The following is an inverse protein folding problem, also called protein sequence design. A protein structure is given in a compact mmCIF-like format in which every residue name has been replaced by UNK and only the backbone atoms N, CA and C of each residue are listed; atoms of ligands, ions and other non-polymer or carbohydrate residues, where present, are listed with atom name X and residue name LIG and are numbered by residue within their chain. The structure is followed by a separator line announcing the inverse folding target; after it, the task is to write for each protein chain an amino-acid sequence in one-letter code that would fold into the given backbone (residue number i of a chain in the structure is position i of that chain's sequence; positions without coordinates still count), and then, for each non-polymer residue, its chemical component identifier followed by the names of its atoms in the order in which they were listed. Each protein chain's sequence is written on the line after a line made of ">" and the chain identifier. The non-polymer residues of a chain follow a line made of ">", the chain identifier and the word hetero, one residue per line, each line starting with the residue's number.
data_IF_103234404845
#
_entry.id   IF_103234404845
#
_cell.length_a   1.000
_cell.length_b   1.000
_cell.length_c   1.000
_cell.angle_alpha   90.00
_cell.angle_beta   90.00
_cell.angle_gamma   90.00
#
_symmetry.space_group_name_H-M   'P 1'
#
loop_
_entity.id
_entity.type
_entity.pdbx_description
1 polymer ?
#
# COMPACT_ATOMS: atom_id res chain seq x y z
N UNK A 1 -16.39 -40.66 1.71
CA UNK A 1 -15.80 -39.61 2.10
C UNK A 1 -14.63 -39.27 1.19
N UNK A 2 -14.47 -38.14 0.40
CA UNK A 2 -13.46 -37.93 -0.71
C UNK A 2 -11.86 -37.94 0.31
N UNK A 3 -11.25 -38.50 -0.59
CA UNK A 3 -9.70 -38.09 -0.02
C UNK A 3 -9.87 -36.50 -0.10
N UNK A 4 -10.15 -35.83 -0.81
CA UNK A 4 -9.87 -34.28 -0.48
C UNK A 4 -11.14 -33.82 0.32
N UNK A 5 -12.28 -34.80 0.98
CA UNK A 5 -12.75 -34.07 2.41
C UNK A 5 -12.17 -34.44 3.26
N UNK A 6 -10.78 -35.99 3.60
CA UNK A 6 -10.04 -36.09 4.78
C UNK A 6 -9.32 -35.38 4.64
N UNK A 7 -8.93 -34.69 3.75
CA UNK A 7 -7.36 -33.96 3.97
C UNK A 7 -7.58 -32.61 4.70
N UNK A 8 -9.01 -32.21 4.07
CA UNK A 8 -9.65 -30.38 4.34
C UNK A 8 -9.96 -30.83 5.22
N UNK A 9 -10.33 -31.96 6.09
CA UNK A 9 -10.94 -31.92 7.41
C UNK A 9 -9.57 -32.45 8.39
N UNK A 10 -8.99 -33.31 7.94
CA UNK A 10 -7.31 -32.74 9.14
C UNK A 10 -6.98 -31.35 8.71
N UNK A 11 -6.13 -30.63 8.04
CA UNK A 11 -6.26 -29.14 7.93
C UNK A 11 -6.97 -28.54 9.07
N UNK A 12 -8.97 -28.81 9.34
CA UNK A 12 -8.95 -27.71 10.05
C UNK A 12 -9.30 -28.01 10.98
N UNK A 13 -8.66 -29.49 11.35
CA UNK A 13 -8.33 -29.75 13.17
C UNK A 13 -7.59 -29.38 13.46
N UNK A 14 -6.03 -29.72 12.62
CA UNK A 14 -4.72 -28.73 13.06
C UNK A 14 -5.09 -27.65 13.30
N UNK A 15 -5.42 -26.63 12.85
CA UNK A 15 -5.73 -25.82 12.65
C UNK A 15 -6.32 -25.09 13.99
N UNK A 16 -7.74 -25.78 14.48
CA UNK A 16 -8.65 -25.51 15.51
C UNK A 16 -7.49 -26.03 16.85
N UNK A 17 -6.88 -27.17 16.55
CA UNK A 17 -5.90 -27.50 17.46
C UNK A 17 -5.07 -26.21 17.72
N UNK A 18 -3.77 -26.00 16.74
CA UNK A 18 -3.24 -24.98 17.31
C UNK A 18 -4.28 -23.69 18.03
N UNK A 19 -5.39 -22.95 17.31
CA UNK A 19 -5.64 -22.39 17.63
C UNK A 19 -6.18 -22.15 19.40
N UNK A 20 -6.81 -23.20 19.63
CA UNK A 20 -7.08 -23.62 21.34
C UNK A 20 -5.86 -23.60 22.36
N UNK A 21 -4.40 -24.74 21.52
CA UNK A 21 -3.32 -24.44 22.59
C UNK A 21 -2.98 -22.94 22.43
N UNK A 22 -2.59 -22.46 21.51
CA UNK A 22 -2.41 -20.67 21.69
C UNK A 22 -3.23 -19.93 22.60
N UNK A 23 -4.68 -20.43 22.62
CA UNK A 23 -5.59 -19.26 23.53
C UNK A 23 -5.01 -19.55 24.65
N UNK A 24 -5.24 -21.38 25.10
CA UNK A 24 -5.13 -21.96 26.42
C UNK A 24 -3.66 -21.51 27.22
N UNK A 25 -2.52 -21.52 26.39
CA UNK A 25 -1.08 -21.38 26.63
C UNK A 25 -1.17 -19.99 26.95
N UNK A 26 -1.56 -18.96 25.59
CA UNK A 26 -1.33 -17.57 26.35
C UNK A 26 -2.07 -17.41 27.77
N UNK A 27 -2.82 -17.65 27.60
CA UNK A 27 -4.04 -17.83 29.29
C UNK A 27 -3.65 -17.51 30.16
N UNK A 28 -3.10 -18.88 30.19
CA UNK A 28 -2.35 -19.51 31.38
C UNK A 28 -0.74 -18.46 32.20
N UNK A 29 -0.21 -18.15 30.22
CA UNK A 29 1.09 -17.91 31.19
C UNK A 29 1.22 -16.26 30.82
N UNK A 30 -0.35 -15.62 30.52
CA UNK A 30 0.38 -14.19 30.36
C UNK A 30 0.84 -13.97 29.29
N UNK A 31 0.95 -14.62 27.91
CA UNK A 31 2.14 -14.77 27.59
C UNK A 31 0.97 -14.18 25.57
N UNK A 32 0.41 -12.93 25.72
CA UNK A 32 -0.39 -12.29 24.74
C UNK A 32 0.43 -12.03 23.30
N UNK A 33 1.73 -12.93 23.00
CA UNK A 33 2.21 -12.94 21.66
C UNK A 33 1.57 -14.15 21.06
N UNK A 34 1.38 -15.28 21.83
CA UNK A 34 0.66 -16.46 21.48
C UNK A 34 -0.53 -16.70 20.80
N UNK A 35 -1.28 -15.48 21.32
CA UNK A 35 -2.55 -15.26 20.38
C UNK A 35 -2.18 -14.72 19.24
N UNK A 36 -1.35 -14.79 18.33
CA UNK A 36 -0.47 -14.18 17.65
C UNK A 36 -0.30 -15.27 16.22
N UNK A 37 -0.16 -16.83 17.32
CA UNK A 37 0.46 -17.72 16.59
C UNK A 37 -0.52 -18.83 15.50
N UNK A 38 -1.87 -18.49 15.47
CA UNK A 38 -2.97 -18.75 14.84
C UNK A 38 -2.95 -18.11 13.34
N UNK A 39 -2.69 -16.68 13.85
CA UNK A 39 -2.95 -15.83 12.15
C UNK A 39 -1.04 -15.86 11.77
N UNK A 40 -0.38 -15.99 12.72
CA UNK A 40 0.84 -16.64 11.58
C UNK A 40 0.33 -17.92 11.01
N UNK A 41 0.62 -18.98 11.33
CA UNK A 41 0.04 -20.18 10.73
C UNK A 41 -1.20 -20.28 9.40
N UNK A 42 -2.12 -19.41 9.78
CA UNK A 42 -2.96 -19.32 8.53
C UNK A 42 -1.97 -18.27 7.41
N UNK A 43 -1.36 -17.52 7.61
CA UNK A 43 -0.60 -16.66 6.22
C UNK A 43 0.69 -17.02 6.31
N UNK A 44 1.16 -18.20 7.08
CA UNK A 44 2.21 -19.04 6.70
C UNK A 44 1.43 -20.48 5.37
N UNK A 45 0.17 -20.77 5.66
CA UNK A 45 -0.43 -21.60 4.91
C UNK A 45 -0.89 -20.88 3.60
N UNK A 46 -1.40 -19.46 3.77
CA UNK A 46 -1.82 -18.63 2.88
C UNK A 46 -0.49 -18.50 1.62
N UNK A 47 0.48 -18.26 2.37
CA UNK A 47 2.03 -18.36 1.49
C UNK A 47 2.39 -19.17 0.47
N UNK A 48 1.98 -20.25 1.08
CA UNK A 48 2.18 -21.83 -0.05
C UNK A 48 1.17 -21.97 -1.04
N UNK A 49 -0.11 -21.81 -0.45
CA UNK A 49 -1.33 -21.93 -1.26
C UNK A 49 -1.77 -21.20 -2.31
N UNK A 50 -2.44 -20.00 -1.76
CA UNK A 50 -2.03 -18.77 -3.08
C UNK A 50 -1.57 -17.38 -2.12
N UNK A 51 -0.48 -17.25 -2.44
CA UNK A 51 0.29 -16.06 -1.90
C UNK A 51 -0.42 -14.82 -2.63
N UNK A 52 -1.13 -14.52 -3.47
CA UNK A 52 -2.21 -13.55 -3.80
C UNK A 52 -2.96 -12.62 -2.66
N UNK A 53 -3.43 -13.88 -1.91
CA UNK A 53 -4.75 -13.58 -1.31
C UNK A 53 -3.25 -12.85 0.00
N UNK A 54 -2.30 -13.26 0.36
CA UNK A 54 -1.78 -12.51 0.76
C UNK A 54 -1.33 -11.02 0.29
N UNK A 55 -1.32 -10.74 -0.53
CA UNK A 55 -1.00 -9.56 -1.43
C UNK A 55 -2.29 -8.46 -1.21
N UNK A 56 -3.82 -8.99 -1.20
CA UNK A 56 -4.55 -8.50 -1.07
C UNK A 56 -4.90 -7.96 0.53
N UNK A 57 -4.70 -9.14 1.04
CA UNK A 57 -4.47 -8.69 2.74
C UNK A 57 -3.41 -7.68 2.94
N UNK A 58 -2.23 -7.46 2.55
CA UNK A 58 -1.68 -5.94 1.99
C UNK A 58 -1.86 -5.25 2.20
N UNK A 59 -2.70 -5.09 1.17
CA UNK A 59 -3.59 -3.86 0.93
C UNK A 59 -4.78 -3.26 1.87
N UNK A 60 -5.48 -4.26 2.23
CA UNK A 60 -5.69 -4.05 3.60
C UNK A 60 -5.80 -3.86 4.16
N UNK A 61 -4.30 -3.66 4.79
CA UNK A 61 -3.80 -3.32 5.90
C UNK A 61 -2.50 -1.92 5.77
N UNK A 62 -2.89 -1.45 4.53
CA UNK A 62 -2.46 -0.10 4.19
C UNK A 62 -2.89 1.07 5.01
N UNK A 63 -4.17 0.79 5.37
CA UNK A 63 -4.81 2.09 5.28
C UNK A 63 -4.65 1.86 7.47
N UNK A 64 -4.59 0.85 8.13
CA UNK A 64 -4.56 0.46 9.10
C UNK A 64 -3.49 0.20 10.02
N UNK A 65 -2.12 0.43 9.18
CA UNK A 65 -1.27 0.50 9.53
C UNK A 65 -0.82 1.06 11.05
N UNK A 66 0.23 0.62 11.68
CA UNK A 66 0.63 1.80 12.95
C UNK A 66 2.27 1.82 12.74
N UNK A 67 2.81 3.07 12.86
CA UNK A 67 4.15 3.30 12.99
C UNK A 67 4.50 2.75 14.55
N UNK A 68 5.75 2.01 14.39
CA UNK A 68 6.11 1.68 15.45
C UNK A 68 7.69 1.49 16.14
N UNK A 69 8.19 1.91 17.05
CA UNK A 69 9.26 2.77 17.40
C UNK A 69 10.17 1.24 18.35
N UNK A 70 11.13 0.88 17.91
CA UNK A 70 11.56 -0.68 18.21
C UNK A 70 12.59 0.29 19.39
N UNK A 71 13.74 -0.73 19.70
CA UNK A 71 14.47 -0.42 21.21
C UNK A 71 15.80 0.39 20.92
N UNK A 72 16.02 -0.50 19.24
CA UNK A 72 17.41 0.10 18.74
C UNK A 72 16.91 1.28 17.70
N UNK A 73 16.02 2.06 17.71
CA UNK A 73 15.86 3.18 17.20
C UNK A 73 15.37 3.23 15.79
N UNK A 74 14.90 1.84 15.35
CA UNK A 74 14.72 1.62 14.36
C UNK A 74 13.17 1.66 13.72
N UNK A 75 12.66 2.42 13.25
CA UNK A 75 10.84 2.71 12.75
C UNK A 75 10.65 1.83 11.88
N UNK A 76 9.82 1.15 12.34
CA UNK A 76 8.69 0.08 11.27
C UNK A 76 7.43 -0.14 11.12
N UNK A 77 6.53 0.02 9.96
CA UNK A 77 5.06 -0.36 9.92
C UNK A 77 4.34 -1.83 10.23
N UNK A 78 4.24 -1.67 11.18
CA UNK A 78 3.34 -3.26 11.51
C UNK A 78 1.96 -3.06 11.15
N UNK A 79 1.53 -4.18 10.47
CA UNK A 79 1.88 -5.30 9.98
C UNK A 79 2.41 -5.34 8.19
N UNK A 80 2.85 -4.37 8.20
CA UNK A 80 2.46 -4.15 6.33
C UNK A 80 4.27 -4.38 5.73
N UNK A 81 5.35 -3.76 6.59
CA UNK A 81 6.32 -4.06 6.55
C UNK A 81 6.97 -5.51 6.00
N UNK A 82 6.50 -6.25 8.02
CA UNK A 82 7.09 -7.40 7.89
C UNK A 82 6.66 -8.53 6.14
N UNK A 83 5.11 -7.98 6.56
CA UNK A 83 4.29 -8.45 4.97
C UNK A 83 4.81 -8.38 3.67
N UNK A 84 5.83 -7.11 3.86
CA UNK A 84 6.17 -6.58 2.06
C UNK A 84 7.39 -7.75 1.92
N UNK A 85 8.31 -7.48 3.12
CA UNK A 85 9.44 -8.59 3.00
C UNK A 85 9.08 -10.11 2.21
N UNK A 86 8.33 -10.42 3.38
CA UNK A 86 7.70 -11.79 2.77
C UNK A 86 7.18 -11.92 1.73
N UNK A 87 6.66 -11.38 1.36
CA UNK A 87 5.89 -11.19 -0.01
C UNK A 87 7.06 -11.05 -1.27
N UNK A 88 8.04 -10.66 -0.97
CA UNK A 88 9.22 -10.29 -1.27
C UNK A 88 9.56 -11.40 -2.14
N UNK A 89 10.21 -11.97 -0.97
CA UNK A 89 11.03 -13.58 -0.42
C UNK A 89 9.67 -14.58 -0.97
N UNK A 90 8.62 -14.74 -1.24
CA UNK A 90 7.42 -15.52 -1.70
C UNK A 90 7.87 -15.36 -3.15
N UNK A 91 7.60 -13.89 -3.87
CA UNK A 91 8.10 -13.51 -5.65
C UNK A 91 9.22 -13.56 -6.08
N UNK A 92 10.57 -13.47 -5.05
CA UNK A 92 11.68 -13.79 -5.94
C UNK A 92 11.50 -15.58 -6.11
N UNK A 93 11.07 -16.41 -5.01
CA UNK A 93 10.96 -17.64 -4.93
C UNK A 93 10.23 -18.21 -6.95
N UNK A 94 8.97 -17.59 -6.50
CA UNK A 94 8.45 -17.88 -7.41
C UNK A 94 8.92 -17.10 -9.19
N UNK A 95 9.46 -16.60 -9.23
CA UNK A 95 10.07 -16.16 -10.32
C UNK A 95 11.38 -16.34 -10.23
N UNK A 96 11.96 -17.22 -9.57
CA UNK A 96 13.49 -17.98 -9.83
C UNK A 96 12.46 -19.53 -10.25
N UNK A 97 11.75 -19.85 -9.62
CA UNK A 97 10.79 -21.25 -10.15
C UNK A 97 10.25 -21.59 -11.74
N UNK A 98 9.52 -20.21 -11.84
CA UNK A 98 8.60 -20.16 -12.93
C UNK A 98 9.27 -18.77 -13.93
N UNK A 99 10.53 -18.35 -13.84
CA UNK A 99 10.67 -17.15 -14.43
C UNK A 99 10.97 -17.51 -16.22
N UNK A 100 11.39 -18.51 -16.53
CA UNK A 100 11.30 -19.22 -18.00
C UNK A 100 10.24 -18.65 -18.56
N UNK A 101 9.19 -19.39 -18.21
CA UNK A 101 7.87 -19.02 -18.47
C UNK A 101 6.92 -17.93 -18.53
N UNK A 102 7.87 -16.52 -17.77
CA UNK A 102 7.07 -15.30 -17.58
C UNK A 102 7.14 -14.34 -19.12
N UNK A 103 6.44 -13.45 -19.31
CA UNK A 103 6.67 -12.64 -20.64
C UNK A 103 7.42 -11.56 -20.57
N UNK A 104 9.04 -11.86 -21.30
CA UNK A 104 9.67 -11.09 -20.78
C UNK A 104 9.26 -9.35 -21.53
N UNK A 105 8.19 -9.40 -21.92
CA UNK A 105 7.86 -7.94 -22.45
C UNK A 105 7.51 -7.06 -21.22
N UNK A 106 7.17 -7.59 -19.98
CA UNK A 106 6.85 -6.44 -18.81
C UNK A 106 8.53 -5.78 -18.66
N UNK A 107 9.61 -6.70 -18.43
CA UNK A 107 10.99 -6.03 -17.98
C UNK A 107 11.66 -5.38 -18.88
N UNK A 108 11.00 -5.37 -20.63
CA UNK A 108 11.06 -4.64 -21.27
C UNK A 108 10.47 -3.19 -21.76
N UNK A 109 9.51 -2.98 -20.65
CA UNK A 109 9.19 -1.77 -20.85
C UNK A 109 9.71 -0.51 -20.41
N UNK A 110 9.79 0.31 -20.93
CA UNK A 110 10.45 2.34 -20.60
C UNK A 110 10.33 2.54 -19.68
N UNK A 111 9.38 2.01 -18.40
CA UNK A 111 9.31 2.28 -17.42
C UNK A 111 9.85 1.20 -16.10
N UNK A 112 9.81 -0.06 -16.47
CA UNK A 112 10.28 -1.10 -15.89
C UNK A 112 11.58 -0.96 -15.66
N UNK A 113 12.21 -0.04 -17.29
CA UNK A 113 13.80 0.34 -16.93
C UNK A 113 13.81 1.08 -16.22
N UNK A 114 13.50 2.68 -16.59
CA UNK A 114 13.42 3.76 -15.66
C UNK A 114 13.67 3.44 -14.43
N UNK A 115 12.49 2.85 -13.78
CA UNK A 115 12.62 2.52 -12.53
C UNK A 115 13.91 1.33 -11.66
N UNK A 116 14.39 0.60 -13.12
CA UNK A 116 15.43 -0.25 -12.78
C UNK A 116 17.43 0.43 -12.86
N UNK A 117 16.62 1.31 -13.30
CA UNK A 117 18.01 2.14 -13.44
C UNK A 117 18.04 3.35 -12.59
N UNK A 118 17.00 4.02 -11.99
CA UNK A 118 16.85 4.95 -10.38
C UNK A 118 17.16 3.65 -9.28
N UNK A 119 16.46 2.37 -9.39
CA UNK A 119 17.39 1.81 -8.34
C UNK A 119 18.56 0.98 -8.59
N UNK A 120 19.50 0.97 -9.61
CA UNK A 120 20.90 1.11 -10.16
C UNK A 120 21.75 1.97 -9.47
N UNK A 121 21.42 3.17 -9.81
CA UNK A 121 21.58 4.46 -9.14
C UNK A 121 21.69 4.72 -7.56
N UNK A 122 20.78 4.15 -7.08
CA UNK A 122 20.36 4.70 -5.73
C UNK A 122 21.22 3.40 -5.07
N UNK A 123 21.66 2.27 -5.73
CA UNK A 123 22.84 1.26 -5.13
C UNK A 123 23.94 1.52 -5.76
N UNK A 124 24.34 2.61 -6.18
CA UNK A 124 25.33 3.23 -6.60
C UNK A 124 25.89 4.42 -5.61
N UNK A 125 25.27 5.22 -5.35
CA UNK A 125 25.10 6.00 -4.14
C UNK A 125 24.86 5.80 -3.02
N UNK A 126 24.91 4.00 -2.53
CA UNK A 126 25.03 3.72 -1.52
C UNK A 126 26.07 3.16 -1.29
N UNK A 127 26.65 2.20 -2.13
CA UNK A 127 28.17 2.04 -1.99
C UNK A 127 29.25 3.64 -1.57
N UNK A 128 28.75 4.48 -2.17
CA UNK A 128 29.57 5.77 -1.59
C UNK A 128 29.15 6.47 -0.77
N UNK A 129 28.11 6.32 0.17
CA UNK A 129 27.56 6.75 1.35
C UNK A 129 28.84 6.70 2.52
N UNK A 130 28.56 7.99 2.78
CA UNK A 130 29.43 8.23 4.50
C UNK A 130 28.68 7.45 5.13
N UNK A 131 27.49 6.90 5.01
CA UNK A 131 26.29 6.45 6.36
C UNK A 131 25.92 5.56 6.02
N UNK A 132 27.01 4.51 5.41
CA UNK A 132 26.31 3.27 4.72
C UNK A 132 25.57 2.40 5.30
N UNK A 133 25.79 2.09 6.90
CA UNK A 133 24.46 1.27 7.29
C UNK A 133 23.15 2.26 7.27
N UNK A 134 22.81 3.17 7.39
CA UNK A 134 21.75 3.60 7.43
C UNK A 134 21.11 3.72 5.88
N UNK A 135 21.98 4.04 4.70
CA UNK A 135 22.07 4.38 3.37
C UNK A 135 21.37 2.76 3.01
N UNK A 136 22.42 1.58 3.12
CA UNK A 136 21.97 0.21 3.47
C UNK A 136 20.62 -0.04 3.52
N UNK A 137 20.49 0.59 4.60
CA UNK A 137 18.92 -0.13 5.20
C UNK A 137 17.69 0.48 4.48
N UNK A 138 17.76 1.72 4.26
CA UNK A 138 16.61 2.99 3.63
C UNK A 138 16.82 2.03 1.91
N UNK A 139 17.99 1.49 1.41
CA UNK A 139 18.04 1.19 0.07
C UNK A 139 17.47 -0.63 0.49
N UNK A 140 18.08 -1.59 1.03
CA UNK A 140 17.00 -2.18 1.55
C UNK A 140 14.75 -2.31 1.63
N UNK A 141 14.82 -1.28 2.08
CA UNK A 141 13.47 -0.85 2.15
C UNK A 141 12.89 -0.46 1.12
N UNK A 142 13.45 0.40 -0.49
CA UNK A 142 13.07 0.46 -1.65
C UNK A 142 13.07 -0.95 -2.31
N UNK A 143 13.53 -1.67 -2.04
CA UNK A 143 13.56 -3.39 -2.63
C UNK A 143 12.45 -3.59 -2.04
N UNK A 144 12.24 -3.79 -0.97
CA UNK A 144 11.10 -4.19 -0.70
C UNK A 144 9.49 -3.95 -1.33
N UNK A 145 9.33 -2.38 -1.17
CA UNK A 145 8.27 -1.85 -1.76
C UNK A 145 8.36 -1.72 -3.25
N UNK A 146 9.77 -1.68 -4.18
CA UNK A 146 9.33 -1.99 -5.52
C UNK A 146 9.32 -3.15 -6.28
N UNK A 147 9.52 -4.22 -5.41
CA UNK A 147 9.22 -5.59 -6.11
C UNK A 147 7.49 -6.03 -4.98
N UNK A 148 6.77 -5.52 -4.40
CA UNK A 148 5.66 -5.93 -3.54
C UNK A 148 4.74 -4.94 -4.72
N UNK A 149 5.47 -3.56 -4.84
CA UNK A 149 4.10 -2.83 -5.07
C UNK A 149 4.11 -2.88 -6.55
N UNK A 150 5.43 -2.71 -7.17
CA UNK A 150 5.44 -2.68 -8.92
C UNK A 150 5.55 -3.91 -9.44
N UNK A 151 6.16 -5.34 -9.39
CA UNK A 151 6.55 -6.37 -9.79
C UNK A 151 5.64 -7.47 -9.39
N UNK A 152 5.22 -7.65 -8.41
CA UNK A 152 4.62 -8.43 -7.58
C UNK A 152 2.55 -8.07 -8.09
N UNK A 153 2.49 -6.10 -7.71
CA UNK A 153 1.49 -6.02 -8.14
C UNK A 153 1.15 -6.08 -10.04
N UNK A 154 1.80 -5.75 -10.75
CA UNK A 154 1.91 -6.17 -12.00
C UNK A 154 1.87 -7.58 -12.13
N UNK A 155 2.23 -8.64 -11.74
CA UNK A 155 1.97 -9.74 -11.85
C UNK A 155 0.59 -10.22 -11.73
N UNK A 156 -0.09 -9.63 -10.15
CA UNK A 156 -1.15 -10.42 -9.99
C UNK A 156 -2.38 -9.40 -10.46
N UNK A 157 -2.38 -7.76 -10.92
CA UNK A 157 -3.33 -7.04 -11.36
C UNK A 157 -3.42 -7.07 -12.57
N UNK A 158 -3.73 -7.95 -13.18
CA UNK A 158 -4.17 -8.20 -14.85
C UNK A 158 -5.92 -7.88 -15.50
N UNK A 159 -6.32 -7.90 -14.52
CA UNK A 159 -7.79 -7.85 -14.97
C UNK A 159 -8.97 -6.97 -14.32
N UNK A 160 -9.68 -6.29 -14.84
CA UNK A 160 -10.77 -5.09 -14.04
C UNK A 160 -10.99 -5.63 -12.78
N UNK A 161 -11.28 -6.99 -12.73
CA UNK A 161 -11.87 -8.28 -11.40
C UNK A 161 -10.80 -7.95 -10.51
N UNK A 162 -9.00 -7.72 -10.88
CA UNK A 162 -8.41 -7.61 -9.71
C UNK A 162 -8.19 -5.76 -9.40
N UNK A 163 -8.45 -5.21 -10.66
CA UNK A 163 -8.68 -3.86 -9.77
C UNK A 163 -9.94 -3.41 -8.99
N UNK A 164 -11.44 -4.47 -9.08
CA UNK A 164 -12.11 -4.40 -8.79
C UNK A 164 -11.66 -4.76 -7.01
N UNK A 165 -11.08 -5.67 -7.02
CA UNK A 165 -10.83 -6.63 -5.98
C UNK A 165 -9.93 -5.43 -5.19
N UNK A 166 -8.89 -4.92 -5.47
CA UNK A 166 -7.92 -3.94 -4.64
C UNK A 166 -8.97 -3.48 -4.17
N UNK A 167 -10.00 -2.51 -4.75
CA UNK A 167 -10.15 -1.11 -4.32
C UNK A 167 -11.14 -1.83 -3.16
N UNK A 168 -12.00 -2.63 -3.45
CA UNK A 168 -13.09 -3.87 -2.53
C UNK A 168 -12.37 -3.58 -1.26
N UNK A 169 -11.37 -4.28 -1.14
CA UNK A 169 -10.47 -4.49 0.14
C UNK A 169 -9.75 -3.31 0.69
N UNK A 170 -8.99 -2.36 0.02
CA UNK A 170 -8.93 -1.38 0.80
C UNK A 170 -9.46 -0.07 1.18
N UNK A 171 -11.29 0.10 0.31
CA UNK A 171 -11.81 0.99 0.69
C UNK A 171 -12.44 0.90 2.29
N UNK A 172 -12.88 -0.29 3.01
CA UNK A 172 -13.46 -0.10 3.66
C UNK A 172 -12.41 -0.22 5.02
N UNK A 173 -11.54 -0.59 5.07
CA UNK A 173 -10.48 -0.08 6.26
C UNK A 173 -10.17 1.51 6.30
N UNK A 174 -9.70 1.83 4.74
CA UNK A 174 -9.40 3.80 4.35
C UNK A 174 -10.53 4.23 5.10
N UNK A 175 -11.91 3.96 5.33
CA UNK A 175 -13.51 4.77 5.52
C UNK A 175 -12.83 4.48 6.93
N UNK A 176 -13.03 2.95 7.23
CA UNK A 176 -12.95 3.43 8.89
C UNK A 176 -11.96 4.42 9.59
N UNK A 177 -10.84 4.61 8.60
CA UNK A 177 -10.01 5.20 9.31
C UNK A 177 -9.77 6.84 9.60
N UNK A 178 -10.71 6.85 8.13
CA UNK A 178 -11.26 8.16 8.08
C UNK A 178 -12.69 8.83 8.66
N UNK A 179 -13.20 7.62 9.47
CA UNK A 179 -14.85 8.24 10.14
C UNK A 179 -13.78 8.07 11.64
N UNK A 180 -12.42 7.42 11.86
CA UNK A 180 -12.31 7.36 13.47
C UNK A 180 -11.74 8.96 13.46
N UNK A 181 -10.35 8.95 12.38
CA UNK A 181 -9.67 10.61 12.31
C UNK A 181 -11.17 11.80 12.47
N UNK A 182 -12.41 12.02 11.79
CA UNK A 182 -13.08 12.49 12.11
C UNK A 182 -13.84 12.87 13.27
N UNK A 183 -14.23 11.65 14.02
CA UNK A 183 -15.09 11.76 14.97
C UNK A 183 -13.93 12.16 16.37
N UNK A 184 -12.71 11.82 15.92
CA UNK A 184 -11.86 12.05 17.29
C UNK A 184 -11.86 13.93 16.98
N UNK A 185 -11.61 14.49 15.62
CA UNK A 185 -11.43 15.65 15.30
C UNK A 185 -12.52 16.82 15.68
N UNK A 186 -13.94 15.93 15.68
CA UNK A 186 -14.90 16.88 16.12
C UNK A 186 -14.87 16.57 17.76
N UNK A 187 -14.44 15.88 18.54
CA UNK A 187 -14.02 15.83 19.93
C UNK A 187 -13.44 17.07 20.02
N UNK A 188 -12.84 17.16 19.38
CA UNK A 188 -11.40 18.40 19.66
C UNK A 188 -11.90 19.87 18.92
N UNK A 189 -13.21 20.24 18.48
CA UNK A 189 -13.87 21.29 17.61
C UNK A 189 -13.13 21.76 16.60
N UNK A 190 -12.58 20.45 15.86
CA UNK A 190 -11.88 21.06 14.50
C UNK A 190 -10.71 21.47 14.37
N UNK A 191 -10.39 21.86 15.78
CA UNK A 191 -8.98 22.61 16.03
C UNK A 191 -7.71 22.39 14.85
N UNK A 192 -7.20 23.22 14.56
CA UNK A 192 -5.81 23.08 13.55
C UNK A 192 -5.00 22.41 14.41
N UNK A 193 -4.69 23.32 15.42
CA UNK A 193 -3.51 22.59 16.08
C UNK A 193 -3.33 21.63 17.06
N UNK A 194 -4.82 20.53 17.05
CA UNK A 194 -4.87 19.25 17.82
C UNK A 194 -5.03 18.16 16.67
N UNK A 195 -4.66 18.47 15.89
CA UNK A 195 -4.40 17.99 14.36
C UNK A 195 -3.74 16.49 13.94
N UNK A 196 -2.47 16.88 14.74
CA UNK A 196 -1.34 15.68 14.72
C UNK A 196 -1.93 14.60 15.99
N UNK A 197 -2.56 14.57 16.68
CA UNK A 197 -2.67 14.41 17.84
C UNK A 197 -4.20 13.25 17.38
N UNK A 198 -4.67 14.26 16.07
CA UNK A 198 -6.20 13.11 16.17
C UNK A 198 -6.19 12.12 15.07
N UNK A 199 -4.16 11.63 14.48
CA UNK A 199 -4.22 11.26 13.66
C UNK A 199 -3.79 9.98 14.01
N UNK A 200 -3.03 10.04 15.38
CA UNK A 200 -2.72 8.82 15.54
C UNK A 200 -3.93 7.48 16.13
N UNK A 201 -3.92 6.32 16.21
CA UNK A 201 -2.67 5.53 15.93
C UNK A 201 -2.26 5.17 14.52
N UNK A 202 -2.81 5.39 13.60
CA UNK A 202 -2.90 4.73 11.95
C UNK A 202 -2.13 6.01 11.08
N UNK A 203 -2.09 7.27 11.66
CA UNK A 203 -0.98 8.02 10.71
C UNK A 203 0.08 8.73 11.50
N UNK A 204 1.23 8.77 10.99
CA UNK A 204 2.30 9.70 11.58
C UNK A 204 1.79 11.04 11.49
N UNK A 205 1.43 11.34 10.58
CA UNK A 205 1.04 12.97 10.34
C UNK A 205 -0.08 13.28 9.73
N UNK A 206 -1.09 14.35 9.87
CA UNK A 206 -2.05 14.85 8.65
C UNK A 206 -1.29 14.42 7.14
N UNK A 207 -0.13 14.41 6.60
CA UNK A 207 0.04 14.66 5.33
C UNK A 207 0.13 13.09 4.56
N UNK A 208 0.72 12.20 5.83
CA UNK A 208 0.83 10.93 5.18
C UNK A 208 -1.07 10.27 4.72
N UNK A 209 -1.86 10.72 6.42
CA UNK A 209 -3.55 10.87 5.71
C UNK A 209 -4.08 11.25 4.58
N UNK A 210 -3.61 12.28 4.48
CA UNK A 210 -4.12 12.90 2.87
C UNK A 210 -3.18 12.62 1.30
N UNK A 211 -2.41 12.32 1.80
CA UNK A 211 -1.79 11.47 0.56
C UNK A 211 -2.45 9.93 0.40
N UNK A 212 -2.87 9.57 1.33
CA UNK A 212 -3.28 8.15 1.34
C UNK A 212 -5.08 8.20 0.64
N UNK A 213 -5.66 9.20 1.45
CA UNK A 213 -6.97 9.76 0.74
C UNK A 213 -6.54 10.27 -1.02
N UNK A 214 -6.04 11.28 -1.46
CA UNK A 214 -6.17 11.65 -2.30
C UNK A 214 -5.47 10.38 -3.63
N UNK A 215 -4.12 9.51 -2.94
CA UNK A 215 -3.49 8.22 -3.97
C UNK A 215 -4.77 7.63 -4.36
N UNK A 216 -5.69 7.31 -3.75
CA UNK A 216 -6.64 6.37 -3.55
C UNK A 216 -8.17 6.84 -4.14
N UNK A 217 -8.52 8.40 -4.50
CA UNK A 217 -9.37 8.68 -4.56
C UNK A 217 -9.61 8.77 -6.22
N UNK A 218 -8.88 9.07 -6.99
CA UNK A 218 -9.31 8.59 -8.47
C UNK A 218 -9.78 7.15 -8.92
N UNK A 219 -9.19 6.16 -8.10
CA UNK A 219 -9.85 4.99 -8.27
C UNK A 219 -11.55 4.87 -7.77
N UNK A 220 -11.54 5.59 -7.07
CA UNK A 220 -13.19 5.52 -6.54
C UNK A 220 -13.83 6.09 -7.38
N UNK A 221 -13.39 7.22 -7.93
CA UNK A 221 -14.10 8.14 -9.01
C UNK A 221 -14.05 7.18 -10.43
N UNK A 222 -12.95 6.71 -10.39
CA UNK A 222 -13.28 5.53 -12.18
C UNK A 222 -13.93 4.36 -11.75
N UNK A 223 -14.28 3.58 -10.57
CA UNK A 223 -15.11 2.83 -9.58
C UNK A 223 -16.13 3.05 -10.37
N UNK A 224 -17.01 4.28 -10.31
CA UNK A 224 -18.27 4.34 -9.82
C UNK A 224 -18.95 3.93 -11.33
N UNK A 225 -17.87 4.01 -12.80
CA UNK A 225 -18.11 3.36 -13.96
C UNK A 225 -18.65 2.22 -14.09
N UNK A 226 -18.06 1.30 -12.91
CA UNK A 226 -17.93 0.01 -13.10
C UNK A 226 -19.95 -0.82 -12.77
N UNK A 227 -20.10 0.63 -12.27
CA UNK A 227 -21.50 -0.29 -11.41
C UNK A 227 -22.66 0.61 -12.22
N UNK A 228 -24.01 -0.16 -12.18
CA UNK A 228 -24.92 0.76 -12.73
C UNK A 228 -25.37 1.55 -11.64
N UNK A 229 -25.76 2.88 -12.49
CA UNK A 229 -25.90 4.31 -11.54
C UNK A 229 -27.29 3.94 -10.63
N UNK A 230 -27.33 4.41 -9.63
CA UNK A 230 -28.09 4.10 -8.62
C UNK A 230 -28.09 2.65 -7.70
N UNK A 231 -27.33 2.05 -7.87
CA UNK A 231 -27.08 0.69 -7.21
C UNK A 231 -26.45 1.06 -6.04
N UNK A 232 -26.52 -0.06 -4.99
CA UNK A 232 -26.49 0.42 -3.69
C UNK A 232 -24.67 0.50 -3.69
N UNK A 233 -23.88 -0.61 -4.55
CA UNK A 233 -22.37 -0.47 -4.41
C UNK A 233 -22.30 0.92 -5.17
N UNK A 234 -22.69 1.69 -6.49
CA UNK A 234 -22.47 3.07 -6.64
C UNK A 234 -22.51 4.32 -5.59
N UNK A 235 -24.00 4.20 -4.62
CA UNK A 235 -24.24 4.88 -3.96
C UNK A 235 -22.90 5.03 -2.42
N UNK A 236 -22.79 3.77 -2.14
CA UNK A 236 -21.56 3.01 -1.35
C UNK A 236 -20.29 3.82 -1.54
N UNK A 237 -20.15 4.01 -3.03
CA UNK A 237 -18.45 4.39 -3.34
C UNK A 237 -18.57 5.84 -3.69
N UNK A 238 -20.38 6.49 -3.66
CA UNK A 238 -20.20 7.97 -3.85
C UNK A 238 -20.17 8.40 -2.50
N UNK A 239 -20.70 7.80 -1.43
CA UNK A 239 -20.17 8.16 -0.40
C UNK A 239 -18.87 8.14 0.13
N UNK A 240 -18.20 7.08 -0.32
CA UNK A 240 -16.76 7.04 0.13
C UNK A 240 -16.03 8.25 -0.20
N UNK A 241 -16.47 8.44 -1.77
CA UNK A 241 -15.89 9.48 -2.42
C UNK A 241 -15.93 10.87 -1.37
N UNK A 242 -17.23 11.35 -1.05
CA UNK A 242 -17.81 12.43 -0.17
C UNK A 242 -16.55 12.39 0.93
N UNK A 243 -17.09 11.01 1.91
CA UNK A 243 -15.84 11.07 2.87
C UNK A 243 -14.90 10.97 2.87
N UNK A 244 -13.93 10.43 1.99
CA UNK A 244 -12.76 11.07 1.66
C UNK A 244 -12.28 12.41 1.16
N UNK A 245 -13.36 13.17 0.36
CA UNK A 245 -12.98 14.95 0.33
C UNK A 245 -13.20 15.62 1.40
N UNK A 246 -14.17 15.24 2.51
CA UNK A 246 -14.47 15.34 4.00
C UNK A 246 -13.33 15.27 4.72
N UNK A 247 -12.65 14.09 5.01
CA UNK A 247 -11.07 13.83 5.25
C UNK A 247 -9.96 14.67 4.92
N UNK A 248 -9.90 14.89 3.44
CA UNK A 248 -9.17 15.65 3.15
C UNK A 248 -9.02 17.31 3.22
N UNK A 249 -10.18 17.89 3.60
CA UNK A 249 -10.65 19.38 3.69
C UNK A 249 -10.50 19.09 5.27
N UNK A 250 -10.75 18.04 6.44
CA UNK A 250 -9.77 18.55 7.59
C UNK A 250 -9.07 18.01 7.89
N UNK A 251 -7.78 17.47 7.10
CA UNK A 251 -6.83 17.13 7.19
C UNK A 251 -6.06 18.69 7.08
N UNK A 252 -6.76 19.94 6.76
CA UNK A 252 -5.73 21.00 6.36
C UNK A 252 -4.52 20.70 5.46
N UNK A 253 -4.13 20.00 5.05
CA UNK A 253 -2.87 19.51 3.92
C UNK A 253 -2.77 20.76 2.67
N UNK A 254 -2.36 21.62 2.68
CA UNK A 254 -2.23 23.06 1.13
C UNK A 254 -1.94 21.65 0.48
N UNK A 255 -0.81 20.62 0.18
CA UNK A 255 -0.16 20.27 -0.67
C UNK A 255 -1.25 18.83 -1.36
N UNK A 256 -1.99 18.81 -0.24
CA UNK A 256 -3.49 17.24 -1.04
C UNK A 256 -4.42 18.14 -1.97
N UNK A 257 -4.87 19.57 -1.76
CA UNK A 257 -5.93 20.35 -2.56
C UNK A 257 -5.22 20.88 -3.76
N UNK A 258 -3.46 20.63 -4.28
CA UNK A 258 -2.95 20.61 -5.40
C UNK A 258 -2.79 19.58 -5.85
N UNK A 259 -2.70 18.32 -5.27
CA UNK A 259 -2.54 16.99 -5.68
C UNK A 259 -3.57 16.61 -6.69
N UNK A 260 -5.20 16.79 -5.64
CA UNK A 260 -6.08 16.50 -6.12
C UNK A 260 -6.88 17.54 -7.67
N UNK A 261 -6.08 18.54 -7.96
CA UNK A 261 -6.34 19.70 -9.07
C UNK A 261 -5.35 18.98 -9.76
N UNK A 262 -3.90 18.63 -9.54
CA UNK A 262 -3.32 18.46 -10.43
C UNK A 262 -3.85 17.09 -11.34
N UNK A 263 -3.83 16.22 -10.00
CA UNK A 263 -4.63 15.02 -10.89
C UNK A 263 -5.93 15.08 -11.75
N UNK A 264 -6.65 15.61 -11.62
CA UNK A 264 -7.82 16.27 -12.21
C UNK A 264 -7.08 16.82 -14.09
N UNK A 265 -6.03 17.40 -13.78
CA UNK A 265 -5.39 18.34 -14.58
C UNK A 265 -4.71 16.78 -15.63
N UNK A 266 -4.24 15.73 -14.77
CA UNK A 266 -3.67 14.60 -15.69
C UNK A 266 -4.35 14.15 -16.17
N UNK A 267 -5.40 14.12 -15.42
CA UNK A 267 -6.27 12.86 -16.35
C UNK A 267 -6.76 13.76 -17.93
N UNK A 268 -7.06 14.99 -18.05
CA UNK A 268 -7.39 15.31 -18.93
C UNK A 268 -5.99 15.15 -20.50
N UNK A 269 -4.81 15.42 -19.46
CA UNK A 269 -3.65 15.33 -20.41
C UNK A 269 -3.65 13.84 -21.09
N UNK A 270 -3.64 12.83 -20.18
CA UNK A 270 -3.90 11.34 -20.60
C UNK A 270 -5.21 11.48 -21.68
N UNK A 271 -6.44 11.93 -21.00
CA UNK A 271 -7.57 11.58 -22.42
C UNK A 271 -7.01 11.97 -23.69
N UNK A 272 -6.39 13.15 -23.74
CA UNK A 272 -6.07 13.69 -25.21
C UNK A 272 -4.80 13.26 -25.43
N UNK A 273 -4.07 12.59 -24.91
CA UNK A 273 -2.68 12.02 -25.05
C UNK A 273 -1.60 12.56 -25.12
N UNK A 274 -1.71 14.15 -24.47
CA UNK A 274 -0.88 15.17 -24.39
C UNK A 274 0.02 14.75 -23.79
N UNK A 275 0.20 13.40 -23.57
CA UNK A 275 1.78 13.23 -22.55
C UNK A 275 3.24 13.68 -23.27
N UNK A 276 3.13 13.41 -24.51
CA UNK A 276 4.28 14.03 -25.36
C UNK A 276 4.77 15.46 -25.61
N UNK A 277 3.73 16.01 -25.64
CA UNK A 277 4.34 17.71 -25.30
C UNK A 277 4.63 18.10 -23.66
N UNK A 278 3.41 17.38 -22.88
CA UNK A 278 3.42 17.49 -20.98
C UNK A 278 4.69 17.41 -20.76
N UNK A 279 5.90 16.02 -21.29
CA UNK A 279 6.98 15.41 -20.80
C UNK A 279 8.26 16.77 -21.21
N UNK A 280 7.78 17.15 -22.76
CA UNK A 280 8.38 18.44 -23.26
C UNK A 280 8.79 19.53 -22.62
N UNK A 281 7.34 20.22 -21.86
CA UNK A 281 7.27 21.22 -21.20
C UNK A 281 8.25 21.07 -19.79
N UNK A 282 7.76 19.77 -19.50
CA UNK A 282 8.55 19.83 -17.61
C UNK A 282 9.74 19.50 -18.13
N UNK A 283 10.79 18.89 -18.80
CA UNK A 283 11.74 18.64 -19.06
C UNK A 283 13.00 20.30 -19.52
N UNK A 284 12.09 20.96 -20.84
CA UNK A 284 12.21 22.61 -20.63
C UNK A 284 12.14 23.35 -19.21
N UNK A 285 11.21 23.20 -18.57
CA UNK A 285 11.61 24.30 -17.52
C UNK A 285 12.27 23.55 -16.54
N UNK A 286 12.28 22.02 -16.64
CA UNK A 286 13.58 21.66 -15.71
C UNK A 286 14.56 22.27 -15.79
N UNK A 287 15.40 22.07 -17.29
CA UNK A 287 16.72 22.89 -17.61
C UNK A 287 16.96 24.09 -17.47
N UNK A 288 15.56 25.21 -17.71
CA UNK A 288 15.25 26.85 -17.56
C UNK A 288 15.73 26.71 -15.87
N UNK A 289 14.73 26.03 -15.01
CA UNK A 289 15.34 25.93 -13.36
C UNK A 289 16.69 26.12 -12.68
N UNK A 290 17.11 24.92 -13.49
CA UNK A 290 18.55 24.70 -13.39
C UNK A 290 19.79 25.93 -13.57
N UNK A 291 19.45 26.21 -15.25
CA UNK A 291 19.65 27.06 -15.32
C UNK A 291 19.52 28.82 -14.68
N UNK A 292 18.60 29.07 -14.38
CA UNK A 292 18.44 30.04 -13.31
C UNK A 292 18.93 29.96 -11.90
N UNK A 293 19.11 28.74 -11.49
CA UNK A 293 19.83 28.19 -10.00
C UNK A 293 21.42 28.80 -10.32
N UNK A 294 21.83 27.85 -11.41
CA UNK A 294 23.43 28.56 -12.13
C UNK A 294 23.73 30.16 -12.50
N UNK A 295 22.72 30.95 -12.43
CA UNK A 295 23.03 32.15 -12.46
C UNK A 295 23.05 32.99 -11.11
N UNK A 296 22.29 32.65 -10.21
CA UNK A 296 22.63 32.90 -8.51
C UNK A 296 24.05 32.38 -8.22
#
# INVERSE_FOLDING_TARGET
>A
MTIADRNTRNLIIAFSAITVISVVAGMAGNWYFLLGIPALALYAYLAVVDFKQLFFLLMACLPITVEVWLPNGTVTDIPTEPMMVSLMGIYLLYVLRNGATMKAGFLRHPITMLLLLHMAWMFFTVLTSQAFVVSLKWFLAKCWYVTTFYFLAGSILRSEKDLKKVLWVVLPPLLLTVVYVTVRHAAYGFSFAEVYKVMHPFYRNKVMYACMLVVFMPFVWYGLKWYRRYSFAWFFLVFALVLMLVGVQFSYTRAAYVSLVLAAGAYYVIKWRLMKPAIGFAAIGAVLFIASQLKD
#
